data_IF_811456104455
#
_entry.id   IF_811456104455
#
_cell.length_a   1.000
_cell.length_b   1.000
_cell.length_c   1.000
_cell.angle_alpha   90.00
_cell.angle_beta   90.00
_cell.angle_gamma   90.00
#
_symmetry.space_group_name_H-M   'P 1'
#
loop_
_entity.id
_entity.type
_entity.pdbx_description
1 polymer ?
#
# COMPACT_ATOMS: atom_id res chain seq x y z
N UNK A 1 -12.10 -1.05 -9.46
CA UNK A 1 -10.60 -1.03 -8.70
C UNK A 1 -10.58 -2.66 -8.26
N UNK A 2 -10.08 -2.91 -7.93
CA UNK A 2 -9.61 -4.43 -7.47
C UNK A 2 -10.13 -4.51 -6.18
N UNK A 3 -10.70 -5.62 -5.98
CA UNK A 3 -10.95 -5.53 -4.17
C UNK A 3 -10.00 -5.90 -2.95
N UNK A 4 -9.57 -4.90 -2.11
CA UNK A 4 -8.37 -4.73 -1.73
C UNK A 4 -8.35 -5.89 -0.28
N UNK A 5 -7.60 -6.74 -0.17
CA UNK A 5 -7.86 -8.40 0.36
C UNK A 5 -5.88 -8.13 1.20
N UNK A 6 -6.53 -7.89 2.93
CA UNK A 6 -5.47 -8.05 3.71
C UNK A 6 -4.66 -9.87 3.73
N UNK A 7 -3.38 -9.62 3.34
CA UNK A 7 -2.32 -10.97 3.39
C UNK A 7 -3.03 -11.72 4.46
N UNK A 8 -2.95 -12.91 4.78
CA UNK A 8 -3.13 -13.84 5.88
C UNK A 8 -2.90 -15.26 5.63
N UNK A 9 -2.70 -16.25 6.41
CA UNK A 9 -2.36 -17.29 6.21
C UNK A 9 -0.22 -17.59 5.52
N UNK A 10 -0.09 -16.65 5.51
CA UNK A 10 1.64 -16.28 5.03
C UNK A 10 2.32 -15.64 6.45
N UNK A 11 3.95 -16.15 6.29
CA UNK A 11 4.57 -15.78 6.88
C UNK A 11 6.04 -14.86 6.44
N UNK A 12 6.47 -13.92 6.79
CA UNK A 12 7.84 -13.17 6.23
C UNK A 12 8.77 -14.28 5.92
N UNK A 13 9.24 -15.50 6.50
CA UNK A 13 10.14 -16.45 5.61
C UNK A 13 9.75 -16.90 4.74
N UNK A 14 8.53 -16.96 4.49
CA UNK A 14 8.01 -17.96 3.37
C UNK A 14 7.90 -16.88 2.00
N UNK A 15 7.63 -15.08 2.52
CA UNK A 15 7.91 -14.85 1.26
C UNK A 15 9.20 -14.52 0.94
N UNK A 16 10.12 -14.50 1.63
CA UNK A 16 11.43 -13.97 0.96
C UNK A 16 12.21 -15.62 1.02
N UNK A 17 11.92 -16.65 0.99
CA UNK A 17 11.98 -17.81 0.10
C UNK A 17 11.46 -17.78 -1.03
N UNK A 18 10.09 -17.41 -1.33
CA UNK A 18 9.56 -17.00 -3.01
C UNK A 18 10.27 -15.70 -3.55
N UNK A 19 10.74 -14.72 -2.76
CA UNK A 19 11.37 -13.40 -3.33
C UNK A 19 12.61 -13.71 -4.02
N UNK A 20 13.65 -14.86 -3.54
CA UNK A 20 14.47 -15.48 -3.60
C UNK A 20 14.66 -16.35 -4.65
N UNK A 21 13.37 -17.40 -4.57
CA UNK A 21 13.36 -18.12 -5.95
C UNK A 21 12.93 -17.39 -7.41
N UNK A 22 12.24 -16.48 -7.51
CA UNK A 22 11.87 -15.45 -8.46
C UNK A 22 13.09 -14.36 -8.75
N UNK A 23 14.62 -14.61 -7.95
CA UNK A 23 15.38 -13.74 -8.62
C UNK A 23 15.42 -13.65 -9.81
N UNK A 24 16.33 -12.65 -10.89
CA UNK A 24 16.69 -13.05 -12.06
C UNK A 24 15.95 -13.10 -13.00
N UNK A 25 15.07 -14.08 -14.15
CA UNK A 25 14.49 -13.73 -15.00
C UNK A 25 12.62 -14.35 -14.74
N UNK A 26 12.52 -14.60 -13.23
CA UNK A 26 11.34 -15.37 -12.85
C UNK A 26 11.39 -16.72 -12.39
N UNK A 27 10.66 -16.95 -11.90
CA UNK A 27 10.22 -18.34 -11.58
C UNK A 27 8.40 -18.98 -12.00
N UNK A 28 8.43 -19.76 -12.75
CA UNK A 28 7.34 -20.95 -13.04
C UNK A 28 6.73 -21.26 -12.26
N UNK A 29 5.67 -21.50 -11.87
CA UNK A 29 4.61 -21.58 -10.54
C UNK A 29 4.80 -23.56 -10.43
N UNK A 30 5.11 -24.19 -11.32
CA UNK A 30 5.45 -25.40 -11.16
C UNK A 30 6.18 -25.62 -10.65
N UNK A 31 7.76 -25.14 -10.79
CA UNK A 31 8.78 -24.58 -10.10
C UNK A 31 8.48 -23.84 -8.80
N UNK A 32 7.88 -22.93 -8.58
CA UNK A 32 7.37 -22.49 -6.96
C UNK A 32 6.55 -23.89 -6.50
N UNK A 33 5.69 -24.53 -6.79
CA UNK A 33 5.37 -25.75 -5.95
C UNK A 33 6.12 -27.08 -5.24
N UNK A 34 7.08 -26.90 -6.30
CA UNK A 34 7.88 -28.34 -6.05
C UNK A 34 9.25 -28.06 -5.12
N UNK A 35 9.05 -26.77 -5.13
CA UNK A 35 10.39 -26.09 -3.79
C UNK A 35 9.41 -25.45 -2.48
N UNK A 36 8.24 -25.02 -2.58
CA UNK A 36 7.63 -24.59 -1.41
C UNK A 36 6.89 -25.76 -1.05
N UNK A 37 6.20 -26.10 -1.53
CA UNK A 37 5.18 -27.11 -1.84
C UNK A 37 3.49 -26.63 -2.51
N UNK A 38 2.77 -27.16 -2.68
CA UNK A 38 1.58 -27.00 -3.54
C UNK A 38 0.52 -26.16 -2.47
N UNK A 39 -0.17 -25.57 -3.25
CA UNK A 39 -2.00 -25.63 -2.14
C UNK A 39 -2.33 -24.00 -1.55
N UNK A 40 -2.57 -24.14 -0.82
CA UNK A 40 -2.97 -22.72 0.03
C UNK A 40 -2.53 -21.77 0.80
N UNK A 41 -1.31 -22.68 1.30
CA UNK A 41 0.00 -21.61 1.85
C UNK A 41 0.57 -20.47 1.05
N UNK A 42 1.19 -21.86 -0.27
CA UNK A 42 1.89 -21.07 -1.82
C UNK A 42 0.78 -20.05 -2.61
N UNK A 43 -0.43 -20.18 -2.95
CA UNK A 43 -1.48 -19.39 -3.39
C UNK A 43 -1.21 -18.07 -1.85
N UNK A 44 -1.75 -18.09 -0.70
CA UNK A 44 -1.53 -17.02 0.28
C UNK A 44 -0.48 -16.27 0.11
N UNK A 45 0.59 -17.12 0.07
CA UNK A 45 1.94 -16.23 0.16
C UNK A 45 2.31 -15.58 -1.01
N UNK A 46 2.07 -16.04 -2.24
CA UNK A 46 1.91 -15.23 -3.57
C UNK A 46 0.74 -14.25 -3.58
N UNK A 47 -0.50 -14.13 -2.84
CA UNK A 47 -1.49 -13.29 -2.97
C UNK A 47 -0.40 -11.59 -1.72
N UNK A 48 0.10 -12.48 -1.13
CA UNK A 48 0.74 -11.66 0.00
C UNK A 48 1.62 -10.80 -0.66
N UNK A 49 2.96 -11.41 -1.33
CA UNK A 49 4.02 -10.78 -2.37
C UNK A 49 3.51 -9.72 -3.38
N UNK A 50 2.10 -9.82 -4.22
CA UNK A 50 1.07 -9.14 -5.12
C UNK A 50 0.85 -7.85 -4.20
N UNK A 51 0.08 -8.25 -3.50
CA UNK A 51 -0.53 -7.15 -2.31
C UNK A 51 0.22 -6.01 -2.32
N UNK A 52 1.40 -6.52 -1.48
CA UNK A 52 2.19 -5.88 -1.12
C UNK A 52 3.12 -5.46 -2.48
N UNK A 53 3.29 -5.67 -3.67
CA UNK A 53 3.24 -4.89 -5.08
C UNK A 53 5.11 -5.39 -5.15
N UNK A 54 5.60 -6.44 -4.94
CA UNK A 54 6.50 -7.10 -4.49
C UNK A 54 7.11 -8.24 -5.53
N UNK A 55 5.96 -8.76 -6.03
CA UNK A 55 5.76 -9.44 -6.85
C UNK A 55 4.72 -9.54 -8.43
N UNK A 56 4.69 -9.40 -9.55
CA UNK A 56 3.65 -9.59 -10.08
C UNK A 56 3.57 -10.69 -11.20
N UNK A 57 2.18 -11.65 -11.39
CA UNK A 57 2.20 -13.30 -12.33
C UNK A 57 1.56 -12.28 -13.23
N UNK A 58 2.46 -13.23 -14.94
CA UNK A 58 1.85 -13.40 -15.93
C UNK A 58 0.58 -13.88 -15.95
N UNK A 59 0.15 -13.82 -17.78
CA UNK A 59 -0.69 -14.61 -18.16
C UNK A 59 -0.66 -16.01 -17.91
N UNK A 60 0.60 -16.95 -17.80
CA UNK A 60 1.29 -17.75 -17.78
C UNK A 60 1.21 -18.58 -16.13
N UNK A 61 0.95 -17.52 -15.33
CA UNK A 61 0.90 -17.91 -14.04
C UNK A 61 2.59 -17.60 -13.51
N UNK A 62 3.69 -17.32 -14.52
CA UNK A 62 4.73 -17.27 -14.12
C UNK A 62 5.04 -15.70 -13.21
N UNK A 63 5.73 -16.00 -12.14
CA UNK A 63 6.20 -15.56 -10.99
C UNK A 63 7.52 -14.31 -11.87
N UNK A 64 7.09 -12.80 -11.67
CA UNK A 64 8.10 -11.81 -11.84
C UNK A 64 8.20 -10.71 -10.55
N UNK A 65 9.53 -10.84 -10.62
CA UNK A 65 9.48 -9.58 -9.35
C UNK A 65 9.12 -8.34 -10.06
N UNK A 66 8.66 -7.30 -9.38
CA UNK A 66 8.91 -5.83 -9.73
C UNK A 66 9.84 -4.86 -9.10
N UNK A 67 9.99 -4.11 -9.38
CA UNK A 67 11.66 -2.98 -8.73
C UNK A 67 11.43 -2.93 -7.14
N UNK A 68 10.13 -3.36 -6.51
CA UNK A 68 10.39 -3.04 -4.91
C UNK A 68 10.96 -4.62 -4.52
N UNK A 69 10.28 -5.39 -5.40
CA UNK A 69 10.70 -6.87 -4.96
C UNK A 69 12.00 -7.27 -5.43
N UNK A 70 12.88 -6.76 -6.26
CA UNK A 70 13.88 -6.72 -6.63
C UNK A 70 14.87 -6.10 -5.60
N UNK A 71 14.82 -4.72 -5.03
CA UNK A 71 15.19 -3.96 -3.85
C UNK A 71 15.64 -5.17 -2.91
N UNK A 72 14.38 -5.36 -2.45
CA UNK A 72 14.08 -5.95 -1.09
C UNK A 72 14.50 -7.34 -1.56
N UNK A 73 14.53 -8.10 -2.58
CA UNK A 73 15.00 -9.65 -2.59
C UNK A 73 16.74 -9.46 -2.76
N UNK A 74 17.69 -8.12 -3.31
CA UNK A 74 19.02 -8.37 -3.55
C UNK A 74 19.37 -7.67 -1.93
N UNK A 75 18.54 -6.62 -1.48
CA UNK A 75 19.24 -5.95 -0.18
C UNK A 75 20.29 -6.56 0.63
N UNK A 76 20.63 -5.58 1.14
CA UNK A 76 22.41 -6.24 1.42
C UNK A 76 22.42 -6.35 2.96
N UNK A 77 22.25 -7.32 3.80
CA UNK A 77 22.28 -6.92 4.90
C UNK A 77 20.78 -6.82 5.10
N UNK A 78 20.65 -6.63 7.11
CA UNK A 78 19.11 -6.57 7.60
C UNK A 78 18.91 -5.12 7.30
N UNK A 79 19.77 -4.05 7.81
CA UNK A 79 19.24 -2.73 7.77
C UNK A 79 18.87 -2.32 6.21
N UNK A 80 19.23 -2.73 5.50
CA UNK A 80 18.59 -2.09 3.71
C UNK A 80 17.54 -3.06 3.64
N UNK A 81 17.16 -4.47 4.27
CA UNK A 81 15.95 -5.18 4.00
C UNK A 81 14.93 -4.69 5.07
N UNK A 82 15.28 -4.50 6.27
CA UNK A 82 13.82 -3.87 6.77
C UNK A 82 13.53 -2.03 6.28
N UNK A 83 14.40 -1.59 5.94
CA UNK A 83 14.08 -0.45 4.75
C UNK A 83 13.07 -0.79 3.62
N UNK A 84 13.55 -1.01 2.89
CA UNK A 84 12.80 -2.17 1.78
C UNK A 84 11.47 -2.76 2.23
N UNK A 85 11.77 -3.62 3.40
CA UNK A 85 10.00 -3.96 3.63
C UNK A 85 9.30 -2.87 4.35
N UNK A 86 9.86 -2.12 4.81
CA UNK A 86 9.05 -0.83 5.45
C UNK A 86 8.63 0.09 4.52
N UNK A 87 9.07 0.00 3.00
CA UNK A 87 8.66 0.61 1.89
C UNK A 87 7.46 0.43 1.27
N UNK A 88 7.41 -1.43 1.22
CA UNK A 88 6.68 -2.18 0.89
C UNK A 88 5.57 -2.04 1.51
N UNK A 89 5.39 -2.02 2.95
CA UNK A 89 4.75 -1.82 3.68
C UNK A 89 3.87 -0.75 3.91
N UNK A 90 4.62 0.50 3.71
CA UNK A 90 3.97 1.72 3.37
C UNK A 90 3.14 1.83 2.21
N UNK A 91 3.80 1.29 0.83
CA UNK A 91 3.47 1.01 -0.74
C UNK A 91 1.99 0.74 -0.61
N UNK A 92 1.51 -0.23 0.89
CA UNK A 92 0.11 -1.37 0.70
C UNK A 92 -0.94 -0.25 1.80
N UNK A 93 -2.18 0.40 1.71
CA UNK A 93 -2.81 1.04 2.29
C UNK A 93 -3.24 0.82 3.59
N UNK A 94 -3.68 -0.72 3.42
CA UNK A 94 -4.11 -1.37 4.67
C UNK A 94 -2.90 -1.33 5.67
N UNK A 95 -1.78 -1.49 5.54
CA UNK A 95 -0.90 -1.54 6.19
C UNK A 95 0.00 -0.06 7.00
N UNK A 96 0.13 1.16 5.45
CA UNK A 96 0.49 2.30 5.73
C UNK A 96 -0.70 3.41 7.20
N UNK A 97 -1.81 2.65 6.69
CA UNK A 97 -2.79 3.97 7.43
C UNK A 97 -3.16 3.69 8.75
N UNK A 98 -2.65 2.47 9.83
CA UNK A 98 -2.99 1.94 10.83
C UNK A 98 -1.29 2.69 11.57
N UNK A 99 -0.82 3.08 10.89
CA UNK A 99 1.07 3.71 10.95
C UNK A 99 0.49 5.31 10.81
N UNK A 100 0.47 5.37 10.19
CA UNK A 100 0.51 7.18 10.10
C UNK A 100 -0.91 7.89 10.92
N UNK A 101 -2.10 6.85 11.59
CA UNK A 101 -2.89 7.26 12.53
C UNK A 101 -2.18 7.32 14.01
N UNK A 102 -1.58 6.29 14.32
CA UNK A 102 -0.78 6.14 15.44
C UNK A 102 0.24 6.95 15.26
N UNK A 103 0.56 7.92 14.27
CA UNK A 103 1.77 9.01 14.30
C UNK A 103 0.91 10.33 14.74
N UNK A 104 -0.31 10.18 14.31
CA UNK A 104 -1.49 11.54 14.01
C UNK A 104 -2.26 11.66 15.35
N UNK A 105 -2.55 10.67 16.24
CA UNK A 105 -3.02 10.35 17.76
C UNK A 105 -1.88 10.17 18.55
N UNK A 106 -0.75 10.22 18.15
CA UNK A 106 0.52 9.97 19.36
C UNK A 106 0.70 8.66 19.69
N UNK A 107 0.16 8.18 19.12
CA UNK A 107 0.11 6.91 19.87
C UNK A 107 1.68 5.86 19.99
N UNK A 108 1.93 5.07 21.07
CA UNK A 108 3.20 4.58 21.11
C UNK A 108 2.95 3.12 21.17
N UNK A 109 1.63 2.76 21.21
CA UNK A 109 0.98 0.89 21.25
C UNK A 109 -0.09 1.09 20.02
N UNK A 110 0.40 0.14 19.60
CA UNK A 110 -1.20 -0.48 18.54
C UNK A 110 -1.54 -2.01 18.90
N UNK A 111 -2.49 -1.92 19.82
CA UNK A 111 -3.68 -3.03 20.16
C UNK A 111 -4.16 -3.45 18.85
N UNK A 112 -4.46 -4.98 19.19
CA UNK A 112 -4.97 -5.61 17.96
C UNK A 112 -6.47 -5.29 17.60
N UNK A 113 -7.54 -4.80 18.62
CA UNK A 113 -8.64 -3.80 18.20
C UNK A 113 -8.82 -2.92 17.88
N UNK A 114 -8.11 -2.25 18.15
CA UNK A 114 -7.76 -0.89 17.18
C UNK A 114 -7.44 -0.89 15.84
N UNK A 115 -6.48 -1.59 15.17
CA UNK A 115 -6.14 -2.13 13.91
C UNK A 115 -7.11 -2.90 12.91
N UNK A 116 -7.76 -4.20 13.94
CA UNK A 116 -9.08 -4.54 13.08
C UNK A 116 -10.20 -3.64 12.84
N UNK A 117 -10.24 -2.59 13.88
CA UNK A 117 -11.42 -1.89 14.16
C UNK A 117 -10.82 -0.63 12.45
N UNK A 118 -9.51 -0.52 12.44
CA UNK A 118 -9.46 0.66 11.04
C UNK A 118 -9.95 -0.21 9.87
N UNK A 119 -9.20 -1.49 9.75
CA UNK A 119 -9.45 -2.54 9.02
C UNK A 119 -11.35 -2.72 7.73
N UNK A 120 -11.63 -2.95 9.25
CA UNK A 120 -13.25 -3.08 9.18
C UNK A 120 -14.26 -2.17 9.03
N UNK A 121 -13.49 -0.66 10.00
CA UNK A 121 -14.74 0.05 9.77
C UNK A 121 -14.93 1.48 9.01
N UNK A 122 -13.41 1.71 9.11
CA UNK A 122 -12.70 2.62 8.65
C UNK A 122 -12.70 2.49 6.97
N UNK A 123 -11.96 1.57 6.49
CA UNK A 123 -11.51 1.00 5.46
C UNK A 123 -12.50 0.16 5.03
N UNK A 124 -13.43 -0.75 5.55
CA UNK A 124 -14.82 -1.00 5.15
C UNK A 124 -13.82 -2.37 4.26
N UNK A 125 -13.08 -2.85 4.63
CA UNK A 125 -12.26 -4.22 4.14
C UNK A 125 -13.05 -5.13 4.17
N UNK A 126 -13.43 -6.23 3.04
CA UNK A 126 -14.77 -7.28 2.67
C UNK A 126 -14.63 -8.58 3.41
N UNK A 127 -13.51 -9.05 4.38
CA UNK A 127 -12.89 -9.93 4.87
C UNK A 127 -13.42 -10.37 6.04
N UNK A 128 -13.45 -11.43 6.00
CA UNK A 128 -14.29 -12.53 7.16
C UNK A 128 -13.44 -12.23 8.45
N UNK A 129 -14.18 -12.16 9.61
CA UNK A 129 -13.48 -12.28 10.35
C UNK A 129 -12.28 -12.66 11.37
N UNK A 130 -12.10 -14.11 10.80
CA UNK A 130 -10.88 -14.88 11.81
C UNK A 130 -9.61 -15.06 9.93
N UNK A 131 -10.24 -14.43 9.18
CA UNK A 131 -9.06 -13.69 8.39
C UNK A 131 -8.45 -12.22 8.20
N UNK A 132 -9.11 -11.55 9.17
CA UNK A 132 -8.74 -10.19 9.80
C UNK A 132 -7.84 -10.46 10.94
N UNK A 133 -8.20 -11.31 11.97
CA UNK A 133 -7.24 -11.79 12.78
C UNK A 133 -6.38 -12.38 12.93
N UNK A 134 -6.02 -13.17 11.74
CA UNK A 134 -4.82 -13.74 10.86
C UNK A 134 -4.20 -12.82 10.20
N UNK A 135 -4.70 -12.06 9.24
CA UNK A 135 -3.57 -11.27 8.87
C UNK A 135 -2.99 -9.86 9.67
N UNK A 136 -3.92 -9.51 10.81
CA UNK A 136 -3.25 -8.64 11.88
C UNK A 136 -2.18 -9.36 12.14
N UNK A 137 -2.27 -10.90 12.61
CA UNK A 137 -0.54 -11.26 13.69
C UNK A 137 0.28 -11.27 12.22
N UNK A 138 -0.06 -11.59 11.22
CA UNK A 138 0.78 -11.41 10.20
C UNK A 138 1.38 -9.89 10.07
N UNK A 139 0.71 -8.90 9.96
CA UNK A 139 0.82 -7.32 10.09
C UNK A 139 1.85 -7.07 10.85
N UNK A 140 1.23 -7.53 12.63
CA UNK A 140 2.43 -7.03 13.32
C UNK A 140 3.86 -7.73 13.26
N UNK A 141 3.36 -9.33 13.10
CA UNK A 141 5.37 -9.59 12.21
C UNK A 141 6.12 -8.90 11.68
N UNK A 142 4.88 -8.51 10.50
CA UNK A 142 6.06 -7.78 9.06
C UNK A 142 6.42 -6.52 9.65
N UNK A 143 5.59 -5.66 10.51
CA UNK A 143 5.84 -4.69 11.20
C UNK A 143 7.32 -4.90 12.25
N UNK A 144 7.64 -5.58 13.02
CA UNK A 144 8.26 -6.26 14.13
C UNK A 144 9.87 -6.61 12.61
N UNK A 145 9.55 -7.26 11.71
CA UNK A 145 10.52 -7.79 10.63
C UNK A 145 11.16 -6.55 10.25
N UNK A 146 10.34 -5.45 10.15
CA UNK A 146 10.57 -4.38 8.96
C UNK A 146 11.08 -2.92 10.39
N UNK A 147 11.21 -3.45 11.17
CA UNK A 147 12.08 -2.35 12.42
C UNK A 147 10.63 -1.18 12.70
N UNK A 148 9.68 -1.52 12.69
CA UNK A 148 8.64 -0.15 13.04
C UNK A 148 8.13 -0.60 14.20
N UNK A 149 8.24 -1.57 14.47
CA UNK A 149 8.13 -1.65 16.52
C UNK A 149 8.41 -3.41 16.49
N UNK A 150 8.54 -3.38 17.93
CA UNK A 150 8.26 -5.22 18.56
C UNK A 150 6.80 -6.01 18.38
N UNK A 151 6.41 -6.82 17.87
CA UNK A 151 5.44 -7.55 18.03
C UNK A 151 5.18 -8.06 19.35
N UNK A 152 4.17 -7.91 19.95
CA UNK A 152 3.68 -8.57 21.22
C UNK A 152 2.46 -9.87 21.54
N UNK A 153 2.40 -10.89 21.41
CA UNK A 153 1.62 -11.83 21.35
C UNK A 153 0.83 -11.55 22.17
N UNK A 154 -0.28 -11.32 22.65
CA UNK A 154 -0.94 -11.35 23.71
C UNK A 154 -0.96 -12.67 24.47
N UNK A 155 -1.14 -12.26 25.91
CA UNK A 155 -0.76 -12.88 27.49
C UNK A 155 -2.05 -12.70 28.49
N UNK A 156 -2.59 -13.34 29.10
CA UNK A 156 -3.47 -13.12 30.10
C UNK A 156 -3.43 -11.79 30.84
N UNK A 157 -4.53 -10.83 30.19
CA UNK A 157 -4.51 -9.83 30.50
C UNK A 157 -4.09 -8.59 29.82
N UNK A 158 -3.08 -9.17 29.05
CA UNK A 158 -2.59 -8.27 28.10
C UNK A 158 -2.91 -8.61 26.42
N UNK A 159 -3.34 -7.69 26.09
CA UNK A 159 -3.41 -7.54 24.43
C UNK A 159 -2.42 -7.95 23.34
N UNK A 160 -2.83 -8.59 22.24
CA UNK A 160 -2.00 -8.50 21.05
C UNK A 160 -1.93 -7.27 21.04
N UNK A 161 -0.26 -6.29 20.80
CA UNK A 161 -0.09 -5.24 20.34
C UNK A 161 1.06 -5.37 19.49
N UNK A 162 1.29 -4.23 19.22
CA UNK A 162 2.92 -3.41 18.38
C UNK A 162 3.29 -3.01 19.28
N UNK A 163 4.32 -2.47 19.93
CA UNK A 163 4.93 -1.66 20.66
C UNK A 163 5.77 -0.92 19.61
N UNK A 164 5.41 0.56 19.38
CA UNK A 164 6.19 1.40 18.01
C UNK A 164 7.07 1.45 18.29
N UNK A 165 8.30 1.73 17.50
CA UNK A 165 10.11 2.46 17.66
C UNK A 165 9.39 3.70 18.09
N UNK A 166 10.57 4.62 19.03
CA UNK A 166 10.35 5.99 19.16
C UNK A 166 10.82 6.44 17.86
N UNK A 167 10.42 7.69 17.83
CA UNK A 167 10.65 8.58 16.70
C UNK A 167 9.86 7.53 15.03
N UNK A 168 8.67 7.24 15.34
CA UNK A 168 8.25 6.34 14.34
C UNK A 168 8.22 7.62 13.11
N UNK A 169 7.36 8.72 13.24
CA UNK A 169 7.38 9.73 12.29
C UNK A 169 8.92 10.42 11.92
N UNK A 170 9.77 10.54 12.03
CA UNK A 170 11.17 10.61 11.79
C UNK A 170 11.70 9.72 10.71
N UNK A 171 11.15 8.13 10.88
CA UNK A 171 11.40 6.67 10.42
C UNK A 171 10.81 6.88 8.83
N UNK A 172 9.54 6.96 9.16
CA UNK A 172 8.61 7.21 7.97
C UNK A 172 9.04 8.59 7.20
N UNK A 173 9.29 9.55 7.81
CA UNK A 173 9.74 10.55 6.69
C UNK A 173 11.04 10.42 6.12
N UNK A 174 11.78 9.98 6.50
CA UNK A 174 13.60 9.47 6.30
C UNK A 174 12.88 8.45 4.99
N UNK A 175 12.60 7.16 5.10
CA UNK A 175 11.96 6.33 3.65
C UNK A 175 11.54 6.64 3.21
N UNK A 176 10.65 7.62 2.92
CA UNK A 176 10.20 8.70 2.01
C UNK A 176 11.37 9.12 1.06
N UNK A 177 12.08 10.45 1.85
CA UNK A 177 12.88 11.19 1.10
C UNK A 177 13.99 10.07 0.63
N UNK A 178 14.49 9.01 0.72
CA UNK A 178 15.16 7.87 0.07
C UNK A 178 14.63 6.87 -0.97
N UNK A 179 13.39 7.61 -0.95
CA UNK A 179 12.67 6.96 -1.99
C UNK A 179 13.39 7.32 -3.49
N UNK A 180 13.51 6.07 -4.36
CA UNK A 180 14.20 6.72 -5.48
C UNK A 180 13.35 7.51 -6.18
N UNK A 181 13.30 8.95 -6.85
CA UNK A 181 12.47 9.49 -7.81
C UNK A 181 12.28 8.55 -8.92
N UNK A 182 10.64 8.56 -8.94
CA UNK A 182 10.21 7.99 -10.29
C UNK A 182 10.95 8.41 -11.44
N UNK A 183 12.19 7.74 -11.94
CA UNK A 183 12.57 7.71 -13.53
C UNK A 183 11.65 8.91 -14.07
N UNK A 184 11.91 9.53 -15.19
CA UNK A 184 11.35 10.95 -15.96
C UNK A 184 10.71 9.12 -16.77
N UNK A 185 9.48 8.91 -17.06
CA UNK A 185 9.44 8.20 -18.07
C UNK A 185 9.87 8.16 -19.66
N UNK A 186 11.12 7.39 -20.35
CA UNK A 186 11.79 7.43 -21.03
C UNK A 186 10.35 7.75 -22.45
N UNK A 187 9.80 8.66 -22.59
CA UNK A 187 9.23 9.18 -23.58
C UNK A 187 9.95 8.61 -25.13
N UNK A 188 10.13 7.52 -25.78
CA UNK A 188 9.94 7.47 -26.52
C UNK A 188 10.23 8.38 -27.68
N UNK A 189 11.44 8.56 -28.38
CA UNK A 189 11.59 10.01 -29.36
C UNK A 189 10.34 9.43 -30.89
N UNK A 190 9.50 9.97 -30.67
CA UNK A 190 8.17 9.83 -31.79
C UNK A 190 9.29 10.84 -32.75
N UNK A 191 9.17 10.32 -34.25
CA UNK A 191 9.42 10.69 -35.29
C UNK A 191 9.22 11.94 -35.53
N UNK A 192 10.17 13.14 -35.97
CA UNK A 192 9.94 14.65 -35.82
C UNK A 192 9.27 15.15 -36.95
N UNK A 193 7.46 14.67 -36.68
CA UNK A 193 6.86 15.67 -38.19
C UNK A 193 7.09 17.27 -37.87
N UNK A 194 7.64 17.79 -39.14
CA UNK A 194 7.77 19.30 -39.50
C UNK A 194 6.70 20.01 -38.46
N UNK A 195 7.18 21.03 -37.78
CA UNK A 195 6.47 22.09 -37.24
C UNK A 195 6.21 23.74 -38.11
N UNK A 196 5.44 23.99 -38.47
CA UNK A 196 5.02 25.64 -38.78
C UNK A 196 4.66 26.42 -37.39
N UNK A 197 5.71 27.40 -37.51
CA UNK A 197 6.02 28.47 -36.44
C UNK A 197 4.54 28.56 -35.18
N UNK A 198 5.26 29.13 -34.34
CA UNK A 198 4.24 29.82 -33.54
C UNK A 198 4.33 31.25 -33.60
N UNK A 199 3.14 32.45 -33.52
CA UNK A 199 3.19 32.48 -32.10
C UNK A 199 1.54 32.92 -32.04
N UNK A 200 1.06 33.75 -30.78
CA UNK A 200 1.44 33.43 -29.23
C UNK A 200 -0.22 32.92 -28.79
N UNK A 201 0.02 32.56 -27.06
CA UNK A 201 -0.87 32.76 -26.26
C UNK A 201 -2.24 32.22 -26.34
N UNK A 202 -2.53 30.79 -26.29
CA UNK A 202 -3.94 29.90 -26.30
C UNK A 202 -4.59 30.62 -25.15
N UNK A 203 -5.60 30.67 -24.99
CA UNK A 203 -6.39 31.31 -23.96
C UNK A 203 -6.89 29.98 -24.17
N UNK A 204 -7.00 28.98 -23.12
CA UNK A 204 -7.10 27.41 -22.80
C UNK A 204 -9.16 27.78 -22.54
N UNK A 205 -10.11 28.22 -23.26
CA UNK A 205 -11.43 27.59 -23.14
C UNK A 205 -12.18 26.36 -22.67
N UNK A 206 -12.67 26.11 -21.56
CA UNK A 206 -12.96 24.89 -20.79
C UNK A 206 -14.66 25.47 -20.76
N UNK A 207 -15.05 25.16 -22.20
CA UNK A 207 -16.78 25.15 -21.78
C UNK A 207 -17.55 23.88 -20.85
N UNK A 208 -17.88 24.16 -19.85
CA UNK A 208 -18.36 23.36 -19.15
C UNK A 208 -20.14 23.03 -19.05
N UNK A 209 -20.31 22.00 -19.49
CA UNK A 209 -21.90 21.76 -19.58
C UNK A 209 -22.10 21.80 -18.35
N UNK A 210 -23.74 22.58 -18.35
CA UNK A 210 -24.23 22.48 -16.52
C UNK A 210 -25.62 22.30 -16.94
N UNK A 211 -26.42 21.72 -17.96
CA UNK A 211 -27.42 21.57 -18.56
C UNK A 211 -28.26 20.46 -17.59
N UNK A 212 -27.56 19.11 -17.09
CA UNK A 212 -27.92 18.43 -16.01
C UNK A 212 -27.88 18.64 -14.78
N UNK A 213 -26.56 20.05 -14.23
CA UNK A 213 -27.13 20.74 -13.04
C UNK A 213 -27.98 20.74 -12.48
N UNK A 214 -28.62 20.57 -10.78
CA UNK A 214 -29.86 20.86 -10.62
C UNK A 214 -28.77 22.40 -9.74
N UNK A 215 -28.41 22.93 -10.23
CA UNK A 215 -28.31 23.75 -9.57
C UNK A 215 -28.67 24.80 -8.23
N UNK A 216 -29.91 25.14 -8.23
CA UNK A 216 -30.66 24.79 -6.77
C UNK A 216 -30.19 24.36 -5.67
N UNK A 217 -30.37 22.16 -6.06
CA UNK A 217 -29.46 21.87 -5.36
C UNK A 217 -28.39 21.97 -4.73
N UNK A 218 -27.33 22.44 -5.51
CA UNK A 218 -26.06 22.33 -5.47
C UNK A 218 -25.99 24.03 -4.90
N UNK A 219 -26.71 24.81 -4.60
CA UNK A 219 -26.84 25.88 -4.07
C UNK A 219 -27.21 25.48 -2.51
N UNK A 220 -28.22 24.93 -2.45
CA UNK A 220 -28.61 24.65 -1.06
C UNK A 220 -27.77 23.66 -0.19
N UNK A 221 -26.75 22.85 -0.71
CA UNK A 221 -26.13 22.04 -0.19
C UNK A 221 -24.73 22.66 0.32
N UNK A 222 -24.16 23.92 -0.58
CA UNK A 222 -23.24 24.81 -0.55
C UNK A 222 -23.41 26.11 0.50
N UNK A 223 -25.13 26.22 0.67
CA UNK A 223 -25.62 26.70 2.16
C UNK A 223 -25.08 26.10 3.53
N UNK A 224 -25.53 24.83 3.25
CA UNK A 224 -25.85 24.02 4.25
C UNK A 224 -23.90 23.73 4.90
N UNK A 225 -23.09 24.39 3.91
CA UNK A 225 -21.55 24.08 4.59
C UNK A 225 -20.92 25.37 4.85
N UNK A 226 -21.98 26.58 4.95
CA UNK A 226 -21.56 27.60 5.23
C UNK A 226 -20.62 28.20 4.33
N UNK A 227 -20.32 28.09 2.59
CA UNK A 227 -19.79 28.24 1.59
C UNK A 227 -20.84 29.64 0.78
N UNK A 228 -21.77 30.10 1.21
CA UNK A 228 -22.72 30.65 0.58
C UNK A 228 -23.44 31.85 1.32
N UNK A 229 -23.40 33.03 1.42
CA UNK A 229 -23.93 34.31 2.80
C UNK A 229 -25.28 34.09 2.09
N UNK A 230 -26.52 34.37 2.92
CA UNK A 230 -27.42 34.30 3.28
C UNK A 230 -28.23 35.72 2.52
N UNK A 231 -28.86 35.11 1.18
CA UNK A 231 -29.42 36.32 0.68
C UNK A 231 -30.35 36.94 1.21
N UNK A 232 -30.00 38.41 1.20
CA UNK A 232 -30.41 39.96 1.52
C UNK A 232 -31.80 40.09 0.64
N UNK A 233 -32.96 39.90 1.74
CA UNK A 233 -34.45 40.22 1.06
C UNK A 233 -34.33 41.96 0.99
N UNK A 234 -34.51 42.02 -0.76
CA UNK A 234 -35.63 43.29 -0.89
C UNK A 234 -36.56 43.26 -0.83
#
# INVERSE_FOLDING_TARGET
>A
MAEVMLPYRTEWRAMVALLDYAKGKGVDRATLEARMGGGESLRETLNAVEQLGLATRDESGDIHLTESGERLAYAVGDADRSAELSRAMLSYPPYAIPLERAIAEGLSVLDAAWVERIWQVDMRLAQPRNRVEEARTFYFRLADEAGLGGYRRGVRGQPTRLELVPNLAGVLQSLREEAPAPEPASIEPVVPVSRPSVPPMASLQITVDMTDWEIEKIEAFLRLLGAVPPAHPE
#
